data_IF_966490875747
#
_entry.id   IF_966490875747
#
_cell.length_a   1.000
_cell.length_b   1.000
_cell.length_c   1.000
_cell.angle_alpha   90.00
_cell.angle_beta   90.00
_cell.angle_gamma   90.00
#
_symmetry.space_group_name_H-M   'P 1'
#
loop_
_entity.id
_entity.type
_entity.pdbx_description
1 polymer ?
#
# COMPACT_ATOMS: atom_id res chain seq x y z
N UNK A 1 4.34 -21.55 2.79
CA UNK A 1 4.79 -21.05 1.31
C UNK A 1 5.45 -19.86 1.84
N UNK A 2 6.49 -19.31 1.10
CA UNK A 2 7.21 -18.05 1.60
C UNK A 2 7.52 -17.37 0.02
N UNK A 3 7.31 -16.30 0.16
CA UNK A 3 7.70 -15.38 -0.82
C UNK A 3 8.65 -14.19 -1.06
N UNK A 4 9.51 -13.75 -1.49
CA UNK A 4 10.60 -12.82 -1.95
C UNK A 4 10.11 -12.28 -2.88
N UNK A 5 10.33 -10.37 -2.30
CA UNK A 5 9.63 -9.28 -3.34
C UNK A 5 10.99 -8.94 -3.48
N UNK A 6 11.49 -8.36 -5.02
CA UNK A 6 12.91 -7.54 -5.25
C UNK A 6 12.44 -6.71 -6.30
N UNK A 7 13.05 -5.69 -5.23
CA UNK A 7 12.98 -4.23 -5.91
C UNK A 7 13.76 -3.45 -6.70
N UNK A 8 14.21 -3.45 -8.05
CA UNK A 8 15.05 -3.15 -9.10
C UNK A 8 14.93 -2.03 -9.23
N UNK A 9 15.72 -0.89 -9.10
CA UNK A 9 15.91 0.39 -8.99
C UNK A 9 17.27 1.03 -8.89
N UNK A 10 18.32 2.02 -9.33
CA UNK A 10 19.24 2.32 -8.39
C UNK A 10 18.99 3.77 -7.73
N UNK A 11 17.49 4.17 -8.16
CA UNK A 11 17.00 5.76 -8.06
C UNK A 11 16.75 4.68 -6.25
N UNK A 12 15.81 3.49 -6.09
CA UNK A 12 15.64 3.43 -4.79
C UNK A 12 16.88 3.03 -3.74
N UNK A 13 18.20 2.24 -4.10
CA UNK A 13 19.45 2.07 -3.48
C UNK A 13 19.66 3.50 -3.45
N UNK A 14 19.74 4.43 -3.57
CA UNK A 14 19.97 5.97 -3.77
C UNK A 14 19.44 6.75 -3.01
N UNK A 15 18.24 6.03 -2.65
CA UNK A 15 17.26 7.10 -1.84
C UNK A 15 16.73 7.57 -2.35
N UNK A 16 16.65 8.27 -3.74
CA UNK A 16 15.79 9.13 -4.75
C UNK A 16 14.57 8.97 -4.68
N UNK A 17 14.12 7.66 -4.69
CA UNK A 17 12.68 7.19 -4.57
C UNK A 17 12.59 6.22 -3.55
N UNK A 18 11.60 6.35 -2.84
CA UNK A 18 10.94 4.88 -1.93
C UNK A 18 10.07 4.21 -2.36
N UNK A 19 10.63 2.96 -2.49
CA UNK A 19 10.04 1.57 -2.55
C UNK A 19 8.57 1.58 -1.62
N UNK A 20 7.31 1.84 -2.79
CA UNK A 20 6.14 1.92 -2.16
C UNK A 20 5.82 0.51 -2.87
N UNK A 21 6.01 0.00 -3.94
CA UNK A 21 5.44 -1.30 -4.53
C UNK A 21 5.95 -2.64 -3.46
N UNK A 22 7.24 -2.69 -2.80
CA UNK A 22 7.39 -3.77 -1.74
C UNK A 22 6.77 -3.63 -0.74
N UNK A 23 6.19 -2.58 -0.01
CA UNK A 23 4.86 -2.70 0.96
C UNK A 23 3.16 -3.07 0.34
N UNK A 24 3.54 -2.69 -0.18
CA UNK A 24 1.69 -3.09 -1.31
C UNK A 24 1.98 -4.48 -1.65
N UNK A 25 3.02 -5.13 -2.39
CA UNK A 25 3.04 -6.68 -2.70
C UNK A 25 2.84 -7.29 -1.55
N UNK A 26 3.59 -6.84 -0.16
CA UNK A 26 3.62 -7.91 1.05
C UNK A 26 2.20 -7.73 1.60
N UNK A 27 1.08 -6.83 1.41
CA UNK A 27 0.02 -7.01 2.10
C UNK A 27 -0.68 -7.95 1.23
N UNK A 28 -0.59 -7.84 -0.83
CA UNK A 28 -1.84 -7.92 -1.39
C UNK A 28 -1.26 -9.60 -1.57
N UNK A 29 0.13 -9.99 -1.31
CA UNK A 29 0.86 -11.80 -0.92
C UNK A 29 -0.21 -12.26 -0.10
N UNK A 30 -0.22 -11.36 1.41
CA UNK A 30 -0.41 -11.89 2.74
C UNK A 30 -1.84 -11.68 2.38
N UNK A 31 -2.66 -11.65 1.78
CA UNK A 31 -4.12 -11.38 1.39
C UNK A 31 -4.50 -13.27 0.78
N UNK A 32 -3.35 -13.39 0.33
CA UNK A 32 -3.39 -14.31 -0.59
C UNK A 32 -2.94 -15.66 0.47
N UNK A 33 -2.78 -15.60 1.47
CA UNK A 33 -2.31 -16.64 2.12
C UNK A 33 -0.91 -16.56 1.96
N UNK A 34 -0.12 -16.21 1.66
CA UNK A 34 1.33 -16.09 1.01
C UNK A 34 2.23 -15.20 2.04
N UNK A 35 3.23 -15.69 3.22
CA UNK A 35 4.12 -14.51 3.70
C UNK A 35 4.92 -14.37 3.21
N UNK A 36 5.52 -12.83 2.54
CA UNK A 36 6.53 -12.55 2.43
C UNK A 36 7.87 -12.44 3.54
N UNK A 37 9.12 -13.03 3.49
CA UNK A 37 9.87 -13.70 3.98
C UNK A 37 10.58 -12.68 3.87
N UNK A 38 11.08 -12.14 2.62
CA UNK A 38 12.48 -11.51 2.05
C UNK A 38 11.73 -10.31 1.83
N UNK A 39 12.28 -9.10 1.33
CA UNK A 39 12.46 -8.13 0.96
C UNK A 39 13.60 -7.58 0.23
N UNK A 40 14.09 -7.79 -1.07
CA UNK A 40 15.50 -7.42 -1.34
C UNK A 40 15.51 -5.83 -2.19
N UNK A 41 15.85 -4.66 -2.28
CA UNK A 41 16.26 -3.92 -2.87
C UNK A 41 17.55 -3.83 -3.53
N UNK A 42 17.82 -3.68 -4.87
CA UNK A 42 19.00 -3.56 -5.87
C UNK A 42 19.18 -2.53 -6.74
N UNK A 43 20.19 -2.05 -6.92
CA UNK A 43 20.36 -0.98 -8.02
C UNK A 43 20.26 -1.78 -9.39
N UNK A 44 20.42 -1.09 -10.58
CA UNK A 44 20.89 -1.67 -11.88
C UNK A 44 21.97 -2.13 -12.46
N UNK A 45 23.04 -2.85 -11.29
CA UNK A 45 23.99 -3.73 -11.56
C UNK A 45 23.30 -5.19 -12.25
N UNK A 46 23.76 -5.54 -13.14
CA UNK A 46 23.55 -6.95 -14.22
C UNK A 46 23.95 -8.18 -12.97
N UNK A 47 24.95 -8.25 -12.56
CA UNK A 47 25.44 -9.50 -11.11
C UNK A 47 24.82 -9.37 -10.30
N UNK A 48 24.70 -8.02 -9.75
CA UNK A 48 23.62 -8.40 -8.12
C UNK A 48 22.62 -8.38 -8.96
N UNK A 49 21.77 -8.41 -9.72
CA UNK A 49 20.51 -8.33 -10.42
C UNK A 49 20.11 -10.80 -10.26
N UNK A 50 21.48 -10.90 -11.06
CA UNK A 50 21.51 -12.35 -10.95
C UNK A 50 21.27 -13.16 -10.02
N UNK A 51 22.60 -12.71 -9.14
CA UNK A 51 22.97 -13.24 -7.82
C UNK A 51 21.35 -13.21 -7.00
N UNK A 52 20.69 -12.13 -6.87
CA UNK A 52 19.41 -12.41 -6.47
C UNK A 52 18.61 -12.77 -6.75
N UNK A 53 18.59 -13.17 -7.88
CA UNK A 53 17.42 -13.99 -8.96
C UNK A 53 17.66 -15.30 -8.39
N UNK A 54 18.96 -15.21 -8.94
CA UNK A 54 19.48 -17.01 -8.11
C UNK A 54 19.19 -17.55 -6.62
N UNK A 55 19.22 -16.31 -5.49
CA UNK A 55 19.11 -16.82 -4.39
C UNK A 55 17.55 -17.25 -4.14
N UNK A 56 17.04 -15.91 -4.46
CA UNK A 56 15.49 -15.93 -4.07
C UNK A 56 14.99 -17.20 -4.69
N UNK A 57 14.84 -17.81 -5.64
CA UNK A 57 14.53 -19.18 -6.40
C UNK A 57 14.73 -19.89 -5.57
N UNK A 58 15.59 -20.54 -5.09
CA UNK A 58 15.78 -21.38 -4.42
C UNK A 58 15.14 -21.43 -2.80
N UNK A 59 15.06 -20.04 -2.20
CA UNK A 59 15.29 -20.10 -0.93
C UNK A 59 13.44 -19.89 -1.01
N UNK A 60 12.66 -19.46 -2.07
CA UNK A 60 11.23 -18.88 -1.49
C UNK A 60 10.49 -19.74 -2.65
N UNK A 61 8.49 -19.67 -2.62
CA UNK A 61 8.22 -20.49 -3.65
C UNK A 61 7.75 -19.81 -4.65
N UNK A 62 7.57 -18.44 -4.10
CA UNK A 62 6.57 -17.05 -4.99
C UNK A 62 8.03 -16.03 -4.87
N UNK A 63 8.55 -15.77 -6.00
CA UNK A 63 9.57 -14.36 -6.42
C UNK A 63 8.58 -13.27 -7.49
N UNK A 64 8.41 -12.07 -6.92
CA UNK A 64 7.49 -11.35 -7.43
C UNK A 64 9.09 -9.72 -7.63
N UNK A 65 9.27 -9.66 -8.71
CA UNK A 65 10.34 -8.64 -8.86
C UNK A 65 9.40 -7.35 -9.49
N UNK A 66 9.82 -6.21 -9.22
CA UNK A 66 9.48 -4.93 -9.86
C UNK A 66 10.38 -4.24 -10.05
N UNK A 67 10.24 -3.60 -11.89
CA UNK A 67 11.62 -2.66 -11.81
C UNK A 67 12.35 -4.01 -13.10
N UNK A 68 13.06 -3.04 -14.28
CA UNK A 68 14.07 -3.66 -14.93
C UNK A 68 13.22 -4.51 -16.38
N UNK A 69 12.23 -3.78 -16.38
CA UNK A 69 11.36 -4.11 -17.98
C UNK A 69 11.22 -3.03 -18.89
N UNK A 70 11.73 -2.01 -18.68
CA UNK A 70 11.29 -1.12 -19.50
C UNK A 70 12.59 -0.94 -20.98
N UNK A 71 12.90 -0.58 -22.21
CA UNK A 71 13.43 -0.51 -22.89
C UNK A 71 14.61 0.01 -23.04
N UNK A 72 15.04 0.67 -21.61
CA UNK A 72 16.19 0.72 -21.64
C UNK A 72 17.73 0.04 -21.60
N UNK A 73 18.76 0.17 -21.34
CA UNK A 73 20.31 -0.51 -21.28
C UNK A 73 20.29 -1.04 -20.30
N UNK A 74 19.73 -0.54 -19.23
CA UNK A 74 19.30 -1.01 -17.50
C UNK A 74 18.27 -1.79 -17.34
N UNK A 75 17.45 -2.31 -18.16
CA UNK A 75 16.44 -3.06 -18.27
C UNK A 75 16.67 -4.68 -18.32
N UNK A 76 17.36 -5.25 -17.99
CA UNK A 76 17.83 -6.59 -17.92
C UNK A 76 17.42 -7.82 -17.09
N UNK A 77 16.39 -7.38 -16.75
CA UNK A 77 15.69 -8.73 -16.33
C UNK A 77 15.50 -9.83 -16.63
N UNK A 78 15.00 -9.58 -17.80
CA UNK A 78 14.72 -10.87 -18.78
C UNK A 78 15.98 -11.45 -19.61
N UNK A 79 16.79 -10.84 -19.57
CA UNK A 79 18.09 -11.49 -20.22
C UNK A 79 18.44 -12.12 -19.01
N UNK A 80 18.66 -11.98 -17.69
CA UNK A 80 19.21 -12.54 -15.92
C UNK A 80 18.24 -13.84 -16.45
N UNK A 81 17.22 -13.72 -16.17
CA UNK A 81 16.39 -14.69 -16.31
C UNK A 81 16.58 -15.84 -17.35
N UNK A 82 16.38 -15.47 -18.70
CA UNK A 82 17.01 -16.40 -19.55
C UNK A 82 18.40 -17.21 -19.25
N UNK A 83 18.98 -15.98 -19.14
CA UNK A 83 20.65 -16.32 -18.12
C UNK A 83 20.71 -17.81 -17.21
N UNK A 84 19.97 -17.21 -16.37
CA UNK A 84 19.75 -18.30 -15.19
C UNK A 84 19.17 -19.35 -15.49
N UNK A 85 18.39 -19.58 -16.33
CA UNK A 85 16.95 -21.22 -16.95
C UNK A 85 18.02 -21.76 -17.72
N UNK A 86 18.66 -21.24 -18.43
CA UNK A 86 19.93 -21.17 -19.20
C UNK A 86 19.26 -22.01 -21.12
N UNK A 87 18.19 -21.01 -21.17
CA UNK A 87 17.21 -21.30 -22.07
C UNK A 87 17.56 -19.85 -23.19
N UNK A 88 17.01 -19.50 -24.31
CA UNK A 88 17.32 -18.27 -25.57
C UNK A 88 15.82 -17.31 -24.76
N UNK A 89 16.36 -16.08 -24.96
CA UNK A 89 14.98 -15.43 -25.58
C UNK A 89 14.37 -15.38 -26.72
N UNK A 90 13.02 -15.62 -26.85
CA UNK A 90 12.16 -15.64 -27.76
C UNK A 90 11.38 -14.21 -28.37
N UNK A 91 11.55 -14.02 -29.68
CA UNK A 91 10.41 -12.92 -30.02
C UNK A 91 8.63 -12.94 -29.86
N UNK A 92 7.89 -12.43 -28.81
CA UNK A 92 6.73 -12.52 -28.96
C UNK A 92 5.83 -11.60 -29.69
N UNK A 93 5.43 -12.14 -30.69
CA UNK A 93 4.70 -11.42 -31.72
C UNK A 93 3.69 -10.33 -31.15
N UNK A 94 2.74 -11.22 -30.32
CA UNK A 94 1.61 -10.66 -30.36
C UNK A 94 2.16 -9.23 -29.21
N UNK A 95 2.60 -9.57 -27.87
CA UNK A 95 3.07 -8.27 -27.42
C UNK A 95 3.96 -7.40 -27.81
N UNK A 96 4.53 -7.47 -29.28
CA UNK A 96 5.22 -6.69 -29.57
C UNK A 96 3.89 -5.63 -30.70
N UNK A 97 3.04 -6.86 -31.15
CA UNK A 97 1.69 -6.37 -31.97
C UNK A 97 0.83 -4.96 -30.40
N UNK A 98 0.51 -5.51 -29.27
CA UNK A 98 0.47 -4.46 -28.43
C UNK A 98 0.88 -3.36 -28.00
N UNK A 99 2.44 -3.82 -27.65
CA UNK A 99 3.10 -2.63 -27.88
C UNK A 99 2.75 -1.46 -28.69
N UNK A 100 2.78 -1.48 -30.24
CA UNK A 100 2.74 -0.91 -31.22
C UNK A 100 1.42 -0.18 -31.42
N UNK A 101 0.35 -0.97 -30.68
CA UNK A 101 -1.24 -0.19 -30.59
C UNK A 101 -1.07 0.61 -29.20
N UNK A 102 -0.35 0.37 -28.70
CA UNK A 102 -0.57 1.71 -27.31
C UNK A 102 0.33 2.67 -27.44
N UNK A 103 1.42 2.58 -28.28
CA UNK A 103 2.05 3.97 -29.27
C UNK A 103 1.27 4.50 -30.10
N UNK A 104 0.64 3.61 -31.02
CA UNK A 104 -0.35 4.31 -32.16
C UNK A 104 -1.55 4.91 -30.94
N UNK A 105 -2.14 4.79 -30.01
CA UNK A 105 -3.24 5.12 -29.47
C UNK A 105 -2.94 6.47 -28.91
N UNK A 106 -1.31 6.92 -28.65
CA UNK A 106 -0.82 7.95 -28.27
C UNK A 106 -0.48 8.77 -28.87
N UNK A 107 -0.81 8.52 -30.35
CA UNK A 107 -0.35 9.38 -32.02
C UNK A 107 1.28 9.55 -31.63
N UNK A 108 1.63 8.61 -31.39
CA UNK A 108 3.06 8.27 -31.25
C UNK A 108 4.10 7.25 -32.17
N UNK A 109 4.92 7.25 -32.82
CA UNK A 109 5.78 6.53 -33.43
C UNK A 109 6.34 5.41 -32.50
N UNK A 110 6.30 3.73 -32.72
CA UNK A 110 6.78 2.51 -31.81
C UNK A 110 8.32 2.91 -32.11
N UNK A 111 9.56 3.64 -31.04
CA UNK A 111 10.89 3.59 -31.33
C UNK A 111 11.48 1.87 -31.49
N UNK A 112 11.58 1.57 -32.22
CA UNK A 112 12.66 -0.48 -32.73
C UNK A 112 13.08 -0.39 -31.48
N UNK A 113 13.86 0.20 -30.47
CA UNK A 113 14.08 -0.35 -29.05
C UNK A 113 13.65 -0.80 -28.29
N UNK A 114 12.26 -0.63 -28.44
CA UNK A 114 10.84 -0.65 -27.60
C UNK A 114 10.36 -2.36 -28.12
N UNK A 115 10.88 -3.34 -28.95
CA UNK A 115 10.93 -4.59 -29.34
C UNK A 115 11.56 -5.20 -28.63
N UNK A 116 12.18 -4.71 -27.52
CA UNK A 116 13.01 -6.15 -26.61
C UNK A 116 12.79 -6.41 -25.40
N UNK A 117 11.06 -5.74 -25.13
CA UNK A 117 10.03 -5.64 -23.92
C UNK A 117 9.21 -6.36 -25.13
N UNK A 118 9.29 -7.21 -26.01
CA UNK A 118 8.62 -8.21 -26.65
C UNK A 118 9.47 -9.91 -26.52
N UNK A 119 10.94 -9.66 -26.17
CA UNK A 119 11.39 -10.73 -25.92
C UNK A 119 11.00 -11.30 -24.28
N UNK A 120 10.93 -12.90 -24.62
CA UNK A 120 10.70 -13.47 -23.59
C UNK A 120 11.34 -14.80 -23.13
N UNK A 121 11.82 -15.20 -21.99
CA UNK A 121 12.49 -16.74 -22.14
C UNK A 121 11.86 -17.61 -22.76
N UNK A 122 12.19 -18.85 -23.00
CA UNK A 122 12.07 -19.88 -24.02
C UNK A 122 10.57 -20.49 -23.01
N UNK A 123 10.94 -20.60 -21.90
CA UNK A 123 10.22 -21.06 -20.59
C UNK A 123 9.06 -20.20 -19.72
N UNK A 124 9.23 -19.19 -20.04
CA UNK A 124 8.21 -18.29 -19.43
C UNK A 124 7.15 -17.46 -20.38
N UNK A 125 6.02 -17.38 -20.04
CA UNK A 125 4.76 -16.47 -20.50
C UNK A 125 5.32 -14.90 -20.29
N UNK A 126 4.83 -14.23 -21.10
CA UNK A 126 4.33 -12.75 -20.96
C UNK A 126 2.97 -13.00 -20.66
N UNK A 127 3.19 -11.97 -19.30
CA UNK A 127 2.15 -10.83 -18.32
C UNK A 127 1.91 -9.96 -19.24
N UNK A 128 0.21 -9.64 -19.63
CA UNK A 128 -0.35 -8.77 -20.07
C UNK A 128 -0.26 -7.43 -19.21
N UNK A 129 -0.10 -6.12 -20.20
CA UNK A 129 0.24 -5.00 -19.43
C UNK A 129 -0.89 -3.96 -19.87
N UNK A 130 -2.08 -3.68 -19.77
CA UNK A 130 -3.06 -3.22 -20.47
C UNK A 130 -2.95 -1.74 -19.78
N UNK A 131 -2.11 -1.25 -19.12
CA UNK A 131 -1.89 -0.06 -18.05
C UNK A 131 -0.82 0.74 -18.87
N UNK A 132 -0.11 -0.07 -19.78
CA UNK A 132 1.26 0.49 -19.65
C UNK A 132 1.84 0.15 -21.10
N UNK A 133 3.02 0.38 -21.34
CA UNK A 133 4.03 -0.59 -23.01
C UNK A 133 4.95 -2.30 -22.38
N UNK A 134 5.35 -2.11 -20.93
CA UNK A 134 6.20 -2.82 -20.54
C UNK A 134 5.07 -4.25 -20.27
N UNK A 135 5.66 -5.15 -20.69
CA UNK A 135 4.78 -6.55 -20.30
C UNK A 135 5.22 -7.50 -19.38
N UNK A 136 4.85 -8.14 -18.67
CA UNK A 136 5.68 -8.79 -17.44
C UNK A 136 6.23 -9.81 -17.87
N UNK A 137 6.65 -11.09 -17.35
CA UNK A 137 7.19 -12.31 -17.22
C UNK A 137 6.46 -12.85 -16.12
N UNK A 138 6.08 -13.55 -16.43
CA UNK A 138 5.83 -15.23 -15.60
C UNK A 138 6.60 -16.11 -15.92
N UNK A 139 7.41 -16.60 -15.15
CA UNK A 139 8.27 -18.46 -15.48
C UNK A 139 8.43 -19.13 -14.31
N UNK A 140 8.63 -20.88 -13.97
CA UNK A 140 9.26 -21.16 -13.38
C UNK A 140 10.96 -21.07 -13.15
N UNK A 141 11.30 -21.22 -12.20
CA UNK A 141 12.91 -21.43 -12.24
C UNK A 141 13.40 -22.01 -10.67
N UNK A 142 14.19 -23.02 -10.77
CA UNK A 142 14.28 -24.04 -9.67
C UNK A 142 12.89 -24.41 -9.01
N UNK A 143 12.62 -24.08 -7.72
CA UNK A 143 11.41 -24.28 -6.77
C UNK A 143 9.86 -23.06 -7.13
N UNK A 144 10.77 -21.93 -7.59
CA UNK A 144 9.78 -20.46 -7.69
C UNK A 144 9.27 -20.35 -8.45
N UNK A 145 7.78 -19.77 -8.55
CA UNK A 145 7.13 -19.51 -9.39
C UNK A 145 7.60 -17.71 -9.55
N UNK A 146 8.17 -17.09 -10.20
CA UNK A 146 8.49 -15.70 -10.45
C UNK A 146 7.73 -14.88 -11.44
N UNK A 147 7.45 -14.09 -10.86
CA UNK A 147 6.29 -13.17 -12.01
C UNK A 147 7.68 -11.31 -12.19
N UNK A 148 7.66 -10.82 -13.16
CA UNK A 148 8.51 -9.71 -13.17
C UNK A 148 7.14 -8.87 -13.46
N UNK A 149 6.81 -7.78 -13.03
CA UNK A 149 5.84 -6.43 -12.68
C UNK A 149 6.78 -5.25 -13.70
N UNK A 150 6.27 -4.49 -14.20
CA UNK A 150 7.15 -3.03 -14.40
C UNK A 150 6.66 -2.27 -12.89
N UNK A 151 8.01 -1.10 -12.87
CA UNK A 151 8.19 -0.41 -11.56
C UNK A 151 6.54 0.74 -11.39
N UNK A 152 5.92 1.40 -12.70
CA UNK A 152 4.96 2.06 -12.20
C UNK A 152 3.84 1.53 -10.92
N UNK A 153 3.61 2.01 -10.16
CA UNK A 153 2.24 1.17 -9.21
C UNK A 153 1.04 1.03 -9.70
N UNK A 154 0.69 2.06 -11.18
CA UNK A 154 -0.69 1.49 -11.65
C UNK A 154 -0.63 0.70 -12.54
N UNK A 155 0.35 0.51 -12.99
CA UNK A 155 1.04 -0.74 -14.13
C UNK A 155 0.36 -1.63 -13.32
N UNK A 156 1.90 -1.98 -11.96
CA UNK A 156 1.93 -3.05 -11.16
C UNK A 156 0.90 -3.74 -10.32
N UNK A 157 -0.18 -3.20 -9.86
CA UNK A 157 -0.57 -3.24 -8.91
C UNK A 157 -1.90 -4.21 -9.81
N UNK A 158 -2.29 -3.35 -11.52
CA UNK A 158 -3.10 -3.95 -12.06
C UNK A 158 -2.87 -5.23 -12.45
N UNK A 159 -1.52 -5.63 -12.96
CA UNK A 159 -0.90 -7.15 -13.62
C UNK A 159 -1.38 -7.74 -12.41
N UNK A 160 -0.51 -7.51 -11.16
CA UNK A 160 -0.94 -8.30 -10.05
C UNK A 160 -2.20 -8.98 -9.69
N UNK A 161 -3.07 -8.20 -9.72
CA UNK A 161 -4.66 -8.52 -9.49
C UNK A 161 -5.05 -9.91 -11.18
N UNK A 162 -4.77 -8.82 -11.97
CA UNK A 162 -5.38 -9.74 -12.94
C UNK A 162 -4.32 -10.61 -13.97
N UNK A 163 -3.15 -11.04 -13.08
CA UNK A 163 -2.10 -12.08 -14.14
C UNK A 163 -1.48 -12.80 -13.40
N UNK A 164 -1.09 -12.44 -12.43
CA UNK A 164 -0.64 -12.67 -10.97
C UNK A 164 -0.86 -13.43 -9.86
N UNK A 165 -2.34 -13.02 -9.87
CA UNK A 165 -3.32 -13.75 -8.88
C UNK A 165 -3.85 -15.04 -9.97
N UNK A 166 -4.82 -15.31 -10.47
CA UNK A 166 -4.76 -15.98 -11.19
C UNK A 166 -3.49 -17.63 -11.27
N UNK A 167 -3.00 -16.80 -11.63
CA UNK A 167 -1.54 -17.81 -12.00
C UNK A 167 -1.26 -18.26 -10.56
N UNK A 168 -1.41 -17.69 -9.77
CA UNK A 168 -0.73 -18.23 -8.13
C UNK A 168 -1.65 -19.09 -7.94
N UNK A 169 -3.07 -18.99 -7.78
CA UNK A 169 -4.29 -19.72 -7.69
C UNK A 169 -4.37 -21.11 -8.38
N UNK A 170 -3.98 -20.99 -9.67
CA UNK A 170 -3.93 -22.32 -10.40
C UNK A 170 -3.05 -23.18 -10.15
N UNK A 171 -1.49 -22.19 -9.78
CA UNK A 171 -0.51 -23.49 -9.66
C UNK A 171 -0.66 -23.71 -7.73
N UNK A 172 -2.15 -23.68 -7.05
CA UNK A 172 -2.22 -23.88 -6.01
C UNK A 172 -1.54 -23.44 -4.75
N UNK A 173 -0.69 -22.43 -5.14
CA UNK A 173 -0.06 -21.69 -3.59
C UNK A 173 -1.02 -20.52 -3.22
N UNK A 174 -2.29 -20.23 -3.26
CA UNK A 174 -2.83 -19.72 -2.65
C UNK A 174 -3.80 -20.48 -1.48
N UNK A 175 -3.83 -20.11 -0.48
CA UNK A 175 -4.09 -21.15 0.39
C UNK A 175 -5.37 -20.52 2.07
N UNK A 176 -5.90 -20.08 1.08
CA UNK A 176 -7.07 -19.09 1.87
C UNK A 176 -6.71 -18.38 1.72
N UNK A 177 -7.82 -17.25 2.69
CA UNK A 177 -8.08 -15.97 2.69
C UNK A 177 -7.75 -15.50 3.86
N UNK A 178 -6.48 -14.51 3.78
CA UNK A 178 -6.15 -13.46 5.06
C UNK A 178 -6.23 -12.23 5.05
N UNK A 179 -7.22 -11.99 6.28
CA UNK A 179 -8.11 -11.11 6.47
C UNK A 179 -6.91 -9.99 7.68
N UNK A 180 -6.94 -8.49 7.05
CA UNK A 180 -6.66 -7.65 7.90
C UNK A 180 -7.95 -6.90 8.55
N UNK A 181 -7.99 -6.67 9.66
CA UNK A 181 -9.06 -5.70 10.31
C UNK A 181 -8.05 -4.66 11.18
N UNK A 182 -8.42 -3.05 10.88
CA UNK A 182 -7.94 -2.40 11.76
C UNK A 182 -8.63 -1.93 12.73
N UNK A 183 -8.44 -1.44 14.30
CA UNK A 183 -9.08 -0.38 15.07
C UNK A 183 -8.67 0.51 15.20
N UNK A 184 -8.82 1.69 15.31
CA UNK A 184 -7.97 2.91 15.61
C UNK A 184 -8.49 3.32 17.17
N UNK A 185 -7.81 4.11 17.69
CA UNK A 185 -8.17 4.25 19.12
C UNK A 185 -7.33 5.57 18.87
N UNK A 186 -7.64 6.43 19.67
CA UNK A 186 -7.44 8.07 20.14
C UNK A 186 -7.36 8.37 21.78
N UNK A 187 -6.53 9.32 22.55
CA UNK A 187 -6.51 9.52 23.66
C UNK A 187 -5.55 8.72 24.73
N UNK A 188 -5.21 7.87 24.29
CA UNK A 188 -4.04 6.64 25.22
C UNK A 188 -2.70 6.54 24.35
N UNK A 189 -1.75 6.38 24.64
CA UNK A 189 -0.11 5.94 24.27
C UNK A 189 -0.88 4.74 24.50
N UNK A 190 0.52 3.81 23.40
CA UNK A 190 0.60 2.90 23.19
C UNK A 190 0.51 1.62 24.21
N UNK A 191 1.42 2.13 25.68
CA UNK A 191 1.81 1.06 26.69
C UNK A 191 0.89 0.61 27.46
N UNK A 192 0.23 1.94 27.24
CA UNK A 192 -1.50 1.80 27.71
C UNK A 192 -2.61 1.25 27.60
N UNK A 193 -2.72 1.34 26.00
CA UNK A 193 -3.62 0.44 25.32
C UNK A 193 -3.17 -1.30 25.69
N UNK A 194 -2.01 -1.36 25.43
CA UNK A 194 -1.53 -2.77 25.07
C UNK A 194 -1.49 -3.19 26.78
N UNK A 195 -1.29 -2.24 28.29
CA UNK A 195 -1.79 -3.01 29.38
C UNK A 195 -3.01 -3.23 29.49
N UNK A 196 -4.00 -3.02 29.36
CA UNK A 196 -5.76 -3.28 28.94
C UNK A 196 -6.05 -4.08 28.16
N UNK A 197 -5.45 -4.16 27.11
CA UNK A 197 -5.37 -5.74 26.06
C UNK A 197 -4.58 -7.08 26.75
N UNK A 198 -3.93 -6.58 27.65
CA UNK A 198 -3.51 -7.81 27.84
C UNK A 198 -3.40 -9.31 27.10
N UNK A 199 -3.56 -10.28 27.78
CA UNK A 199 -3.67 -11.69 26.57
C UNK A 199 -4.02 -11.40 25.19
N UNK A 200 -4.82 -10.20 24.71
CA UNK A 200 -5.30 -10.35 23.08
C UNK A 200 -3.61 -10.02 22.35
N UNK A 201 -2.92 -9.65 23.04
CA UNK A 201 -2.16 -9.01 21.91
C UNK A 201 -0.41 -9.73 22.27
N UNK A 202 -1.19 -10.79 22.78
CA UNK A 202 -0.02 -12.11 23.58
C UNK A 202 0.81 -12.79 21.80
N UNK A 203 1.68 -13.07 21.93
CA UNK A 203 2.48 -13.61 20.92
C UNK A 203 2.16 -15.31 20.93
N UNK A 204 1.68 -15.26 19.39
CA UNK A 204 1.79 -16.73 18.87
C UNK A 204 -0.07 -16.93 19.27
N UNK A 205 -0.74 -15.99 19.42
CA UNK A 205 -2.21 -15.42 18.93
C UNK A 205 -2.95 -15.73 17.77
N UNK A 206 -3.59 -16.82 17.37
CA UNK A 206 -4.26 -17.02 15.81
C UNK A 206 -5.76 -16.72 16.36
N UNK A 207 -6.53 -15.61 16.11
CA UNK A 207 -5.93 -14.66 15.20
C UNK A 207 -4.85 -13.60 16.01
N UNK A 208 -3.78 -12.84 15.46
CA UNK A 208 -3.23 -12.46 15.85
C UNK A 208 -3.37 -10.88 15.60
N UNK A 209 -2.86 -10.12 17.14
CA UNK A 209 -3.13 -9.03 17.56
C UNK A 209 -1.82 -7.71 17.33
N UNK A 210 -1.50 -7.03 16.39
CA UNK A 210 -0.43 -5.59 16.35
C UNK A 210 -0.92 -4.63 16.81
N UNK A 211 -0.24 -3.66 17.25
CA UNK A 211 -0.30 -2.50 17.41
C UNK A 211 0.43 -1.74 16.89
N UNK A 212 0.11 -0.37 16.42
CA UNK A 212 1.19 0.54 15.29
C UNK A 212 0.42 2.01 16.17
N UNK A 213 1.60 2.86 16.42
CA UNK A 213 1.42 4.27 16.86
C UNK A 213 1.61 4.87 15.29
N UNK A 214 0.78 5.77 15.33
CA UNK A 214 1.42 7.01 14.22
C UNK A 214 0.90 8.07 14.63
N UNK A 215 0.95 9.35 14.35
CA UNK A 215 -0.07 10.64 14.47
C UNK A 215 -0.92 11.20 15.40
N UNK A 216 -0.30 10.29 17.06
CA UNK A 216 -1.03 10.00 18.25
C UNK A 216 -2.40 8.96 17.86
N UNK A 217 -2.66 8.24 16.91
CA UNK A 217 -3.90 7.23 16.71
C UNK A 217 -2.92 5.97 16.77
N UNK A 218 -3.46 5.49 18.01
CA UNK A 218 -3.14 3.72 17.75
C UNK A 218 -3.74 3.10 17.17
N UNK A 219 -3.33 2.16 16.04
CA UNK A 219 -4.50 1.32 15.40
C UNK A 219 -4.09 -0.11 15.77
N UNK A 220 -4.77 -1.27 15.99
CA UNK A 220 -4.78 -2.64 16.58
C UNK A 220 -4.88 -3.43 15.41
N UNK A 221 -3.95 -4.06 14.57
CA UNK A 221 -4.32 -4.63 13.32
C UNK A 221 -4.35 -6.02 13.66
N UNK A 222 -5.68 -6.87 13.69
CA UNK A 222 -6.19 -8.66 13.59
C UNK A 222 -6.22 -8.83 12.46
N UNK A 223 -4.81 -9.75 12.30
CA UNK A 223 -4.74 -10.59 11.77
C UNK A 223 -5.09 -11.80 11.59
N UNK A 224 -5.96 -12.40 10.50
CA UNK A 224 -6.52 -13.89 10.88
C UNK A 224 -6.65 -14.46 9.35
N UNK A 225 -6.66 -15.58 9.30
CA UNK A 225 -6.79 -16.29 8.08
C UNK A 225 -7.78 -17.45 7.90
N UNK A 226 -8.63 -17.66 7.20
CA UNK A 226 -9.64 -18.54 7.31
C UNK A 226 -9.83 -19.21 5.32
N UNK A 227 -10.87 -20.09 4.90
CA UNK A 227 -11.09 -20.98 4.20
C UNK A 227 -11.17 -20.03 2.48
N UNK A 228 -12.13 -18.82 3.41
CA UNK A 228 -12.91 -18.14 2.51
C UNK A 228 -12.83 -16.83 3.39
N UNK A 229 -13.34 -15.81 2.86
CA UNK A 229 -13.47 -14.36 3.74
C UNK A 229 -14.06 -14.27 4.89
N UNK A 230 -15.66 -14.75 4.59
CA UNK A 230 -16.70 -15.00 5.79
C UNK A 230 -15.64 -15.81 6.82
N UNK A 231 -15.06 -16.86 6.85
CA UNK A 231 -14.80 -17.75 7.56
C UNK A 231 -13.90 -17.08 8.65
N UNK A 232 -12.80 -16.51 7.58
CA UNK A 232 -11.87 -15.05 8.55
C UNK A 232 -11.70 -13.91 8.63
N UNK A 233 -13.34 -13.10 8.61
CA UNK A 233 -13.75 -12.50 9.65
C UNK A 233 -14.76 -12.79 10.39
N UNK A 234 -15.39 -14.11 10.46
CA UNK A 234 -16.26 -15.07 11.70
C UNK A 234 -15.22 -14.84 13.11
N UNK A 235 -13.90 -15.43 12.71
CA UNK A 235 -12.64 -15.28 13.53
C UNK A 235 -11.94 -14.12 14.65
N UNK A 236 -12.14 -12.82 13.26
CA UNK A 236 -11.86 -11.44 13.95
C UNK A 236 -12.39 -10.78 14.79
N UNK A 237 -14.44 -11.35 14.35
CA UNK A 237 -15.49 -10.66 15.15
C UNK A 237 -15.42 -10.79 16.78
N UNK A 238 -15.08 -11.72 17.25
CA UNK A 238 -14.87 -12.08 18.46
C UNK A 238 -13.93 -11.11 19.48
N UNK A 239 -12.71 -11.23 18.72
CA UNK A 239 -11.41 -10.57 19.30
C UNK A 239 -11.98 -8.52 18.68
N UNK A 240 -11.90 -8.91 17.92
CA UNK A 240 -12.99 -7.16 17.69
C UNK A 240 -13.84 -6.89 18.72
N UNK A 241 -14.92 -7.28 18.86
CA UNK A 241 -16.12 -6.85 19.94
C UNK A 241 -15.02 -6.95 21.18
N UNK A 242 -13.89 -7.60 21.99
CA UNK A 242 -13.51 -7.62 23.15
C UNK A 242 -12.69 -6.71 22.99
N UNK A 243 -12.05 -6.32 21.52
CA UNK A 243 -11.18 -4.89 22.17
C UNK A 243 -12.24 -3.86 22.21
N UNK A 244 -13.32 -3.80 21.39
CA UNK A 244 -14.09 -2.45 21.82
C UNK A 244 -14.79 -2.44 23.19
N UNK A 245 -14.95 -3.72 24.24
CA UNK A 245 -15.27 -3.57 24.93
C UNK A 245 -14.18 -2.85 26.29
N UNK A 246 -13.00 -3.66 25.97
CA UNK A 246 -11.89 -3.02 26.55
C UNK A 246 -11.36 -1.59 26.55
N UNK A 247 -11.32 -1.35 25.45
CA UNK A 247 -10.94 0.18 25.18
C UNK A 247 -12.18 1.33 24.98
N UNK A 248 -13.51 1.08 24.63
CA UNK A 248 -14.83 1.85 24.92
C UNK A 248 -14.59 2.93 23.88
N UNK A 249 -14.65 3.84 24.72
CA UNK A 249 -14.57 5.08 23.84
C UNK A 249 -13.25 5.57 23.33
N UNK A 250 -11.95 4.99 23.76
CA UNK A 250 -10.93 5.03 22.77
C UNK A 250 -11.15 4.86 21.41
N UNK A 251 -11.96 4.07 21.21
CA UNK A 251 -11.90 3.73 19.87
C UNK A 251 -12.97 4.48 18.90
N UNK A 252 -12.42 5.23 18.04
CA UNK A 252 -12.76 6.12 17.24
C UNK A 252 -13.38 5.65 15.77
N UNK A 253 -13.05 4.81 15.12
CA UNK A 253 -13.22 4.29 13.82
C UNK A 253 -12.02 2.56 13.56
N UNK A 254 -12.45 2.30 12.38
CA UNK A 254 -11.98 1.40 11.99
C UNK A 254 -11.71 1.31 10.31
N UNK A 255 -10.97 0.61 10.29
CA UNK A 255 -10.20 0.20 8.66
C UNK A 255 -9.76 1.26 8.01
N UNK A 256 -10.77 2.46 7.21
CA UNK A 256 -9.91 3.34 6.31
C UNK A 256 -10.71 5.03 6.93
N UNK A 257 -11.44 4.48 8.31
CA UNK A 257 -12.31 5.55 8.91
C UNK A 257 -10.73 6.16 8.99
N UNK A 258 -10.82 7.64 8.52
CA UNK A 258 -10.49 8.59 9.44
C UNK A 258 -10.95 10.08 10.53
N UNK A 259 -10.55 10.25 11.54
CA UNK A 259 -10.67 11.32 12.48
C UNK A 259 -11.86 12.19 11.94
N UNK A 260 -11.61 12.20 10.75
CA UNK A 260 -12.36 13.67 9.83
C UNK A 260 -13.39 12.99 9.22
N UNK A 261 -13.41 11.77 8.48
CA UNK A 261 -14.61 10.89 7.67
C UNK A 261 -15.39 10.91 9.30
N UNK A 262 -14.92 10.21 10.54
CA UNK A 262 -15.86 9.88 11.67
C UNK A 262 -16.40 10.98 12.22
N UNK A 263 -15.77 12.35 12.48
CA UNK A 263 -16.75 13.63 12.60
C UNK A 263 -17.48 14.00 11.34
N UNK A 264 -17.41 14.05 10.31
CA UNK A 264 -18.14 14.30 9.38
C UNK A 264 -19.45 13.44 9.35
N UNK A 265 -19.17 12.19 9.45
CA UNK A 265 -20.27 11.33 9.73
C UNK A 265 -21.31 11.52 10.82
N UNK A 266 -20.37 11.91 11.75
CA UNK A 266 -21.35 12.42 12.63
C UNK A 266 -22.34 13.74 12.61
N UNK A 267 -21.32 14.70 12.35
CA UNK A 267 -22.11 16.09 11.90
C UNK A 267 -23.54 14.99 10.89
N UNK A 268 -23.25 14.16 9.78
CA UNK A 268 -24.67 13.79 9.11
C UNK A 268 -25.36 13.31 10.06
N UNK A 269 -25.24 12.79 10.56
CA UNK A 269 -25.96 11.70 11.87
C UNK A 269 -26.91 13.04 12.45
N UNK A 270 -26.37 13.95 13.15
CA UNK A 270 -26.85 14.77 14.01
C UNK A 270 -27.18 15.93 13.00
N UNK A 271 -27.38 16.00 11.63
CA UNK A 271 -27.59 17.35 10.93
C UNK A 271 -27.34 18.35 11.35
N UNK A 272 -25.91 18.31 11.55
CA UNK A 272 -25.44 19.95 12.26
C UNK A 272 -24.08 20.12 10.99
N UNK A 273 -23.86 21.64 11.06
CA UNK A 273 -23.08 21.96 10.26
C UNK A 273 -21.37 22.67 11.00
N UNK A 274 -20.39 22.25 10.62
CA UNK A 274 -19.60 22.96 11.19
C UNK A 274 -18.72 24.12 10.02
N UNK A 275 -18.11 25.16 11.12
CA UNK A 275 -16.88 25.77 10.54
C UNK A 275 -16.38 26.43 10.95
N UNK A 276 -14.72 26.22 10.35
CA UNK A 276 -13.37 26.60 11.13
C UNK A 276 -12.89 28.31 11.42
N UNK A 277 -12.09 28.43 12.39
CA UNK A 277 -10.82 29.44 12.02
C UNK A 277 -10.02 28.88 12.77
N UNK A 278 -9.11 28.84 11.80
CA UNK A 278 -7.76 28.41 12.57
C UNK A 278 -6.25 29.01 12.71
N UNK A 279 -5.91 28.91 13.67
CA UNK A 279 -4.57 29.77 13.55
C UNK A 279 -3.84 28.71 13.60
N UNK A 280 -2.72 28.16 14.76
CA UNK A 280 -1.61 27.56 14.76
C UNK A 280 -1.45 26.22 13.46
N UNK A 281 -2.86 25.52 13.44
CA UNK A 281 -2.48 24.73 12.27
C UNK A 281 -2.98 25.12 10.45
N UNK A 282 -2.88 25.92 10.63
CA UNK A 282 -2.48 26.73 9.18
C UNK A 282 -3.22 26.69 8.21
N UNK A 283 -4.76 25.87 8.39
CA UNK A 283 -5.53 25.16 7.36
C UNK A 283 -5.68 23.52 7.49
N UNK A 284 -4.73 22.95 8.06
CA UNK A 284 -4.11 21.26 8.09
C UNK A 284 -5.88 20.94 8.64
N UNK A 285 -6.77 21.37 9.70
CA UNK A 285 -7.47 21.14 9.72
C UNK A 285 -9.20 21.26 8.26
N UNK A 286 -9.19 22.13 7.90
CA UNK A 286 -9.74 22.83 6.96
C UNK A 286 -9.40 21.65 5.74
N UNK A 287 -8.02 21.27 5.27
CA UNK A 287 -7.39 20.44 4.04
C UNK A 287 -8.12 18.50 4.57
N UNK A 288 -8.19 18.31 5.88
CA UNK A 288 -8.37 17.27 6.30
C UNK A 288 -9.77 16.61 5.91
N UNK A 289 -10.82 17.77 6.42
CA UNK A 289 -12.11 17.49 6.66
C UNK A 289 -12.75 17.62 5.08
N UNK A 290 -12.01 18.74 4.27
CA UNK A 290 -12.37 18.23 2.64
C UNK A 290 -12.04 17.83 2.20
N UNK A 291 -10.72 16.80 2.36
CA UNK A 291 -10.20 16.36 1.66
C UNK A 291 -11.49 14.82 1.64
N UNK A 292 -12.17 14.71 2.66
CA UNK A 292 -13.45 13.58 2.98
C UNK A 292 -14.25 13.88 2.10
N UNK A 293 -14.72 15.22 1.59
CA UNK A 293 -15.73 15.53 1.62
C UNK A 293 -16.38 15.09 -0.02
N UNK A 294 -17.54 14.44 -0.44
CA UNK A 294 -17.94 13.60 -1.74
C UNK A 294 -18.85 14.75 -2.08
N UNK A 295 -19.58 14.54 -3.51
CA UNK A 295 -20.28 15.26 -3.37
C UNK A 295 -21.08 15.59 -3.26
N UNK A 296 -22.28 16.73 -2.56
CA UNK A 296 -23.19 16.81 -2.62
C UNK A 296 -23.76 16.91 -0.55
N UNK A 297 -22.42 16.56 0.21
CA UNK A 297 -22.49 16.80 1.30
C UNK A 297 -22.53 18.57 2.39
N UNK A 298 -23.61 18.97 2.85
CA UNK A 298 -23.41 20.49 3.65
C UNK A 298 -23.37 20.70 4.75
N UNK A 299 -22.09 20.05 5.45
CA UNK A 299 -21.62 20.22 6.74
C UNK A 299 -20.99 21.00 7.18
N UNK A 300 -19.58 21.03 5.94
CA UNK A 300 -18.54 21.60 6.49
C UNK A 300 -18.57 22.65 5.76
N UNK A 301 -18.82 24.01 6.28
CA UNK A 301 -19.30 25.42 5.74
C UNK A 301 -17.90 25.79 5.09
N UNK A 302 -16.91 25.43 5.54
CA UNK A 302 -15.61 25.87 5.11
C UNK A 302 -14.55 27.06 6.28
N UNK A 303 -13.52 27.64 6.14
CA UNK A 303 -12.87 28.15 7.39
C UNK A 303 -12.12 28.96 7.43
N UNK A 304 -11.27 29.88 7.81
CA UNK A 304 -10.76 31.18 7.84
C UNK A 304 -9.20 30.67 8.79
N UNK A 305 -8.36 31.16 8.15
CA UNK A 305 -7.18 30.75 8.51
C UNK A 305 -6.33 32.16 8.92
N UNK A 306 -6.74 32.40 10.67
CA UNK A 306 -6.26 33.25 11.37
C UNK A 306 -5.42 33.72 11.93
N UNK A 307 -3.73 33.85 11.21
CA UNK A 307 -2.64 33.71 11.50
C UNK A 307 -2.13 34.98 12.49
N UNK A 308 -2.57 36.18 12.35
CA UNK A 308 -2.53 37.19 13.16
C UNK A 308 -3.69 38.21 13.73
N UNK A 309 -2.98 39.34 14.65
CA UNK A 309 -4.29 39.86 15.39
C UNK A 309 -5.38 40.40 14.56
N UNK A 310 -4.24 40.89 13.52
CA UNK A 310 -5.69 41.26 12.22
C UNK A 310 -6.43 40.63 11.44
N UNK A 311 -5.85 39.28 11.33
CA UNK A 311 -6.60 38.19 11.03
C UNK A 311 -8.16 38.00 11.98
N UNK A 312 -7.54 37.71 13.04
CA UNK A 312 -8.48 36.95 14.34
C UNK A 312 -9.63 38.29 14.66
N UNK A 313 -9.19 39.15 14.46
CA UNK A 313 -10.15 40.69 14.28
C UNK A 313 -11.26 40.53 12.90
N UNK A 314 -10.34 40.05 11.42
CA UNK A 314 -11.57 39.88 10.61
C UNK A 314 -12.40 38.66 10.82
N UNK A 315 -11.86 37.40 11.41
CA UNK A 315 -12.74 36.53 11.91
C UNK A 315 -13.80 36.72 12.83
N UNK A 316 -13.91 37.51 13.48
CA UNK A 316 -15.14 37.87 14.31
C UNK A 316 -14.43 37.35 15.74
N UNK A 317 -13.65 36.98 15.52
CA UNK A 317 -13.05 36.71 17.41
C UNK A 317 -12.52 37.68 18.01
N UNK A 318 -13.61 37.77 19.17
CA UNK A 318 -13.24 38.87 20.25
C UNK A 318 -11.59 38.94 20.78
N UNK A 319 -10.86 40.01 20.58
CA UNK A 319 -9.48 40.24 21.24
C UNK A 319 -9.43 39.41 22.02
N UNK A 320 -8.04 38.14 21.74
CA UNK A 320 -7.94 37.05 22.84
C UNK A 320 -6.96 38.34 23.90
N UNK A 321 -7.69 37.48 25.04
CA UNK A 321 -7.72 37.78 26.45
C UNK A 321 -6.38 37.64 26.51
N UNK A 322 -5.24 38.52 26.35
CA UNK A 322 -3.83 38.27 26.56
C UNK A 322 -3.56 38.73 27.93
N UNK A 323 -4.25 37.47 28.37
CA UNK A 323 -3.73 37.71 29.59
C UNK A 323 -1.59 37.47 29.77
N UNK A 324 -1.36 38.16 30.54
CA UNK A 324 0.27 38.38 30.19
C UNK A 324 0.99 37.16 30.38
N UNK A 325 1.86 36.98 29.64
CA UNK A 325 3.08 35.95 29.97
C UNK A 325 3.07 35.19 31.06
N UNK A 326 3.32 34.06 30.48
CA UNK A 326 3.28 32.92 31.36
C UNK A 326 1.85 31.63 31.16
N UNK A 327 0.54 31.83 31.59
CA UNK A 327 -0.33 30.37 31.35
C UNK A 327 -1.21 30.52 29.54
N UNK A 328 -0.39 28.97 28.99
CA UNK A 328 -1.50 28.25 27.97
C UNK A 328 -2.93 28.15 28.48
N UNK A 329 -3.62 28.57 28.59
CA UNK A 329 -5.10 28.69 28.87
C UNK A 329 -6.40 28.73 28.28
N UNK A 330 -6.87 27.28 28.30
CA UNK A 330 -7.99 26.82 27.54
C UNK A 330 -9.38 28.09 27.51
N UNK A 331 -9.20 28.87 27.53
CA UNK A 331 -10.24 30.00 27.20
C UNK A 331 -10.27 30.48 25.69
N UNK A 332 -9.18 30.18 24.69
CA UNK A 332 -8.72 30.47 23.53
C UNK A 332 -9.16 29.11 22.28
N UNK A 333 -9.77 28.22 22.76
CA UNK A 333 -10.23 27.45 22.02
C UNK A 333 -11.53 27.18 21.39
#
# INVERSE_FOLDING_TARGET
>A
MRAEILSIGSEMTSGQNFDTNGPWLSRALAGLGIATAFRTTIGDDPEDNRQVFEIASRRADVVISTGGLGPTKDDLTREILAGLAGVPLEFHAESWRKIQETFAQRNRPCPERNRVQAMCPATGEMLENPRGTAPGLWMKLNRAHIACLPGPPREMHGMFDDEVVPRLTAAGLVRGVRIERRIHTFGQGESAVEERLGDITARGNDPEVGITASDAIITLRIFSAGSDEKAARARVAPIEAKIREVLGPLVFGADDETLAHVVLKELDRCRLSLSLAEGVTGGALALALSGEAWGGMRWFQGGMIALTSAAELWAGMQEPTRRAKGSEGEEAA
#
